data_IF_172565821057
#
_entry.id   IF_172565821057
#
_cell.length_a   1.000
_cell.length_b   1.000
_cell.length_c   1.000
_cell.angle_alpha   90.00
_cell.angle_beta   90.00
_cell.angle_gamma   90.00
#
_symmetry.space_group_name_H-M   'P 1'
#
loop_
_entity.id
_entity.type
_entity.pdbx_description
1 polymer ?
#
# COMPACT_ATOMS: atom_id res chain seq x y z
N UNK A 1 13.36 -5.59 9.96
CA UNK A 1 12.03 -5.43 10.20
C UNK A 1 10.84 -4.35 10.92
N UNK A 2 10.16 -4.10 11.01
CA UNK A 2 9.36 -3.59 12.35
C UNK A 2 10.04 -3.75 13.90
N UNK A 3 10.03 -2.61 14.49
CA UNK A 3 10.88 -3.03 15.71
C UNK A 3 9.67 -3.53 16.87
N UNK A 4 9.98 -4.19 18.08
CA UNK A 4 8.72 -4.61 18.78
C UNK A 4 8.27 -3.43 19.49
N UNK A 5 8.98 -2.79 19.95
CA UNK A 5 8.14 -1.01 20.46
C UNK A 5 7.01 -1.01 19.54
N UNK A 6 7.09 -1.01 18.54
CA UNK A 6 6.48 -0.46 17.18
C UNK A 6 4.92 -1.16 17.66
N UNK A 7 5.24 -2.78 17.36
CA UNK A 7 4.11 -4.00 17.42
C UNK A 7 3.43 -3.19 18.50
N UNK A 8 4.14 -3.49 19.64
CA UNK A 8 3.29 -3.32 21.04
C UNK A 8 2.83 -1.96 20.93
N UNK A 9 2.62 -0.74 20.23
CA UNK A 9 2.41 0.47 20.17
C UNK A 9 1.16 0.07 19.63
N UNK A 10 1.43 -0.67 17.79
CA UNK A 10 -0.01 -1.09 17.67
C UNK A 10 -1.15 -2.34 18.18
N UNK A 11 -0.76 -3.01 18.80
CA UNK A 11 -1.09 -4.04 19.62
C UNK A 11 -2.39 -3.09 20.99
N UNK A 12 -1.58 -1.97 21.27
CA UNK A 12 -1.91 -0.96 22.30
C UNK A 12 -3.69 -0.10 21.36
N UNK A 13 -2.95 0.17 20.16
CA UNK A 13 -3.97 0.60 19.44
C UNK A 13 -4.97 -0.36 18.95
N UNK A 14 -4.90 -1.46 18.93
CA UNK A 14 -5.92 -2.41 18.43
C UNK A 14 -6.62 -2.48 19.60
N UNK A 15 -6.67 -2.64 20.87
CA UNK A 15 -6.94 -2.80 22.04
C UNK A 15 -8.45 -1.87 21.99
N UNK A 16 -8.40 -0.97 22.03
CA UNK A 16 -8.96 0.31 22.03
C UNK A 16 -9.66 1.11 20.47
N UNK A 17 -10.87 1.72 20.71
CA UNK A 17 -11.69 2.27 19.09
C UNK A 17 -10.42 3.34 19.02
N UNK A 18 -9.96 3.13 17.74
CA UNK A 18 -9.49 3.30 17.07
C UNK A 18 -9.17 3.57 15.78
N UNK A 19 -8.36 4.01 14.56
CA UNK A 19 -7.98 3.85 13.08
C UNK A 19 -8.09 2.56 12.98
N UNK A 20 -6.50 2.49 13.90
CA UNK A 20 -5.96 1.02 13.32
C UNK A 20 -6.49 -0.43 13.97
N UNK A 21 -7.67 -0.12 14.58
CA UNK A 21 -8.83 -1.32 14.99
C UNK A 21 -9.45 -1.41 14.14
N UNK A 22 -10.02 -0.14 13.53
CA UNK A 22 -11.43 -0.64 12.48
C UNK A 22 -9.93 -0.95 11.11
N UNK A 23 -9.01 -0.26 10.89
CA UNK A 23 -8.15 -1.59 9.36
C UNK A 23 -8.15 -3.06 10.19
N UNK A 24 -7.87 -3.55 10.97
CA UNK A 24 -7.90 -4.60 11.59
C UNK A 24 -9.03 -5.73 11.16
N UNK A 25 -10.24 -4.95 11.56
CA UNK A 25 -11.65 -5.27 11.55
C UNK A 25 -12.31 -5.51 10.09
N UNK A 26 -11.45 -5.27 9.09
CA UNK A 26 -11.35 -4.99 7.70
C UNK A 26 -10.95 -6.48 6.80
N UNK A 27 -11.73 -7.36 5.81
CA UNK A 27 -11.44 -8.16 5.45
C UNK A 27 -11.12 -8.04 4.24
N UNK A 28 -11.25 -6.83 3.16
CA UNK A 28 -10.73 -6.49 2.47
C UNK A 28 -9.93 -5.51 2.14
N UNK A 29 -8.82 -5.35 3.10
CA UNK A 29 -7.69 -4.70 2.81
C UNK A 29 -6.51 -5.47 2.85
N UNK A 30 -5.18 -5.54 2.35
CA UNK A 30 -4.12 -6.27 2.74
C UNK A 30 -3.47 -5.79 3.92
N UNK A 31 -2.35 -5.92 4.97
CA UNK A 31 -1.30 -5.26 5.68
C UNK A 31 -0.09 -6.51 5.05
N UNK A 32 0.77 -4.98 4.75
CA UNK A 32 1.88 -5.63 3.73
C UNK A 32 3.15 -4.94 4.84
N UNK A 33 4.05 -5.85 5.53
CA UNK A 33 5.35 -5.91 6.30
C UNK A 33 6.39 -5.20 5.62
N UNK A 34 7.32 -3.91 5.94
CA UNK A 34 8.17 -3.25 5.07
C UNK A 34 9.50 -3.34 6.38
N UNK A 35 10.60 -3.19 5.54
CA UNK A 35 11.65 -3.14 6.59
C UNK A 35 11.30 -1.99 7.69
N UNK A 36 10.52 -0.81 7.54
CA UNK A 36 10.69 0.14 8.86
C UNK A 36 9.36 0.77 9.12
N UNK A 37 8.30 0.21 8.54
CA UNK A 37 6.96 0.56 7.85
C UNK A 37 5.69 -0.47 7.58
N UNK A 38 4.71 -0.20 8.14
CA UNK A 38 3.41 -1.59 6.90
C UNK A 38 2.76 -0.31 6.63
N UNK A 39 2.04 -1.38 5.57
CA UNK A 39 1.16 -0.84 4.74
C UNK A 39 0.17 -1.42 3.98
N UNK A 40 -1.44 -0.40 4.29
CA UNK A 40 -2.41 -1.19 4.01
C UNK A 40 -3.02 -0.83 2.59
N UNK A 41 -3.39 -1.78 1.83
CA UNK A 41 -3.42 -1.82 0.61
C UNK A 41 -5.27 -2.60 0.34
N UNK A 42 -5.72 -1.69 -0.46
CA UNK A 42 -6.81 -2.15 -0.95
C UNK A 42 -6.91 -2.04 -2.63
N UNK A 43 -7.22 -3.21 -3.48
CA UNK A 43 -6.88 -2.73 -4.81
C UNK A 43 -5.64 -2.19 -5.37
N UNK A 44 -4.70 -2.56 -4.93
CA UNK A 44 -3.39 -1.75 -5.00
C UNK A 44 -2.93 -0.59 -5.00
N UNK A 45 -3.93 0.16 -4.13
CA UNK A 45 -3.74 1.30 -3.55
C UNK A 45 -3.35 1.37 -1.88
N UNK A 46 -2.26 2.23 -1.49
CA UNK A 46 -1.61 2.00 -0.20
C UNK A 46 -2.75 3.14 0.74
N UNK A 47 -3.66 2.63 0.95
CA UNK A 47 -4.24 3.36 2.44
C UNK A 47 -3.71 4.14 3.07
N UNK A 48 -3.14 3.36 3.99
CA UNK A 48 -2.22 4.23 5.08
C UNK A 48 -1.10 2.95 4.58
N UNK A 49 0.22 4.18 4.89
CA UNK A 49 1.57 3.71 5.23
C UNK A 49 1.69 4.24 6.87
N UNK A 50 2.28 2.76 7.35
CA UNK A 50 1.94 3.31 8.99
C UNK A 50 3.91 3.12 9.13
N UNK A 51 4.24 4.39 9.32
CA UNK A 51 5.96 4.41 9.64
C UNK A 51 6.59 4.02 11.26
N UNK A 52 7.03 3.04 11.30
CA UNK A 52 7.87 2.92 13.07
C UNK A 52 8.98 3.99 12.97
N UNK A 53 8.75 5.29 13.97
CA UNK A 53 9.43 6.37 13.74
C UNK A 53 10.35 6.19 15.36
N UNK A 54 10.39 4.99 15.69
CA UNK A 54 11.83 4.61 16.86
C UNK A 54 10.83 4.59 18.32
N UNK A 55 10.96 4.37 19.47
CA UNK A 55 10.92 4.25 21.03
C UNK A 55 9.33 3.87 20.81
N UNK A 56 8.65 3.33 20.08
CA UNK A 56 7.01 3.06 19.83
C UNK A 56 6.40 3.89 19.47
N UNK A 57 6.61 4.75 18.61
CA UNK A 57 6.20 5.87 18.00
C UNK A 57 5.23 5.49 16.40
N UNK A 58 3.80 5.35 16.56
CA UNK A 58 3.54 4.88 15.05
C UNK A 58 2.79 6.19 14.36
N UNK A 59 3.65 6.31 13.11
CA UNK A 59 3.06 7.53 11.98
C UNK A 59 2.18 7.32 10.90
N UNK A 60 1.18 6.97 11.00
CA UNK A 60 0.45 6.83 10.13
C UNK A 60 0.63 7.90 8.77
N UNK A 61 0.73 7.84 7.46
CA UNK A 61 0.04 8.86 6.44
C UNK A 61 -0.98 8.12 5.53
N UNK A 62 -1.50 8.94 4.57
CA UNK A 62 -2.63 8.56 3.64
C UNK A 62 -2.37 9.68 2.50
N UNK A 63 -2.56 9.35 1.25
CA UNK A 63 -3.18 10.49 0.55
C UNK A 63 -3.63 11.05 0.11
N UNK A 64 -4.38 12.10 0.15
CA UNK A 64 -4.82 13.23 0.27
C UNK A 64 -6.36 13.14 -1.24
N UNK A 65 -5.89 11.86 -1.91
CA UNK A 65 -6.72 11.71 -2.88
C UNK A 65 -7.80 10.23 -2.44
N UNK A 66 -7.70 10.08 -1.19
CA UNK A 66 -8.39 9.29 -0.51
C UNK A 66 -9.60 9.72 0.26
N UNK A 67 -9.17 10.73 0.79
CA UNK A 67 -9.63 11.85 1.67
C UNK A 67 -10.80 12.83 1.07
N UNK A 68 -10.20 13.98 -0.21
CA UNK A 68 -11.04 14.73 -0.66
C UNK A 68 -10.61 14.56 -1.84
N UNK A 69 -10.28 13.74 -2.78
CA UNK A 69 -10.29 13.87 -4.27
C UNK A 69 -9.55 14.49 -4.95
N UNK A 70 -8.48 15.59 -4.32
CA UNK A 70 -7.38 16.56 -4.86
C UNK A 70 -6.62 16.22 -4.88
N UNK A 71 -5.54 17.17 -4.81
CA UNK A 71 -4.16 17.05 -5.27
C UNK A 71 -3.47 15.69 -4.62
N UNK A 72 -2.04 15.00 -5.29
CA UNK A 72 -1.74 13.62 -4.48
C UNK A 72 -0.83 14.65 -3.70
N UNK A 73 -0.93 14.74 -2.04
CA UNK A 73 -0.12 15.35 -0.94
C UNK A 73 -0.32 13.92 -0.25
N UNK A 74 0.64 13.63 0.62
CA UNK A 74 1.04 12.55 1.74
C UNK A 74 0.38 14.27 2.68
N UNK A 75 -0.71 13.18 3.59
CA UNK A 75 -0.90 13.43 4.71
C UNK A 75 -0.97 12.36 6.09
N UNK A 76 -0.82 13.15 7.00
CA UNK A 76 -0.45 12.31 8.56
C UNK A 76 -1.79 12.53 9.41
N UNK A 77 -1.48 11.41 9.95
CA UNK A 77 -3.31 10.91 10.70
C UNK A 77 -1.92 11.46 12.30
N UNK A 78 -2.66 12.69 12.95
CA UNK A 78 -2.10 13.02 14.61
C UNK A 78 -2.79 12.28 15.24
N UNK A 79 -2.33 12.35 16.37
CA UNK A 79 -3.09 11.25 17.83
C UNK A 79 -4.68 11.63 18.09
N UNK A 80 -4.73 13.12 17.62
CA UNK A 80 -6.34 13.78 18.04
C UNK A 80 -6.84 13.49 16.40
N UNK A 81 -6.55 12.59 15.66
CA UNK A 81 -7.76 12.31 14.53
C UNK A 81 -7.73 13.15 13.60
N UNK A 82 -6.71 14.62 13.76
CA UNK A 82 -6.69 15.43 12.51
C UNK A 82 -5.95 14.66 11.49
N UNK A 83 -6.00 15.48 10.43
CA UNK A 83 -5.04 14.98 8.64
C UNK A 83 -4.39 16.11 8.96
N UNK A 84 -2.65 15.90 8.75
CA UNK A 84 -2.10 17.46 8.77
C UNK A 84 -1.74 17.21 7.25
N UNK A 85 -1.29 18.04 6.59
CA UNK A 85 -1.25 19.79 6.43
C UNK A 85 -2.80 19.64 6.54
N UNK A 86 -2.97 21.20 7.51
CA UNK A 86 -4.68 21.35 7.69
C UNK A 86 -5.34 22.32 6.47
N UNK A 87 -4.36 22.64 5.94
CA UNK A 87 -4.54 23.45 4.28
C UNK A 87 -4.95 22.92 3.54
N UNK A 88 -5.71 21.61 3.35
CA UNK A 88 -6.13 20.77 2.54
C UNK A 88 -7.83 20.65 2.60
N UNK A 89 -8.25 21.32 4.21
CA UNK A 89 -9.74 21.23 4.36
C UNK A 89 -9.63 20.49 5.36
N UNK A 90 -11.17 20.93 6.63
CA UNK A 90 -11.16 19.63 7.83
C UNK A 90 -11.03 18.53 7.10
N UNK A 91 -10.36 17.47 7.50
CA UNK A 91 -10.34 16.19 7.46
C UNK A 91 -9.80 15.09 8.75
N UNK A 92 -10.89 15.14 9.31
CA UNK A 92 -10.91 13.90 10.49
C UNK A 92 -10.82 12.49 10.35
N UNK A 93 -10.45 11.62 10.80
CA UNK A 93 -11.18 10.47 11.18
C UNK A 93 -11.67 10.42 12.24
N UNK A 94 -12.97 9.65 12.07
CA UNK A 94 -14.35 10.19 12.53
C UNK A 94 -14.57 8.70 12.52
N UNK A 95 -13.98 7.67 12.47
CA UNK A 95 -14.00 6.00 12.99
C UNK A 95 -13.93 5.26 11.85
N UNK A 96 -14.92 4.16 11.71
CA UNK A 96 -15.09 3.31 10.61
C UNK A 96 -15.48 3.99 9.47
N UNK A 97 -16.19 4.58 9.48
CA UNK A 97 -17.28 5.64 8.30
C UNK A 97 -15.73 6.27 7.13
N UNK A 98 -15.37 6.78 7.80
CA UNK A 98 -13.94 7.64 7.03
C UNK A 98 -13.07 6.63 6.23
N UNK A 99 -12.75 5.61 7.01
CA UNK A 99 -11.76 4.32 6.64
C UNK A 99 -12.90 3.37 5.40
N UNK A 100 -14.07 3.37 5.27
CA UNK A 100 -15.01 3.65 4.49
C UNK A 100 -15.18 3.81 3.13
N UNK A 101 -15.44 5.32 3.40
CA UNK A 101 -15.28 6.24 2.36
C UNK A 101 -13.50 6.39 1.53
N UNK A 102 -12.34 6.14 2.48
CA UNK A 102 -11.24 6.65 1.93
C UNK A 102 -10.80 4.81 0.85
N UNK A 103 -11.54 3.55 1.11
CA UNK A 103 -11.24 2.36 0.61
C UNK A 103 -12.61 2.40 -0.83
N UNK A 104 -13.66 3.30 -0.72
CA UNK A 104 -14.18 3.74 -1.84
C UNK A 104 -13.63 4.65 -2.44
N UNK A 105 -13.04 5.43 -2.15
CA UNK A 105 -12.31 6.48 -3.44
C UNK A 105 -10.78 5.64 -4.05
N UNK A 106 -10.37 4.49 -2.88
CA UNK A 106 -9.29 3.59 -3.78
C UNK A 106 -9.88 2.68 -4.66
N UNK A 107 -11.17 2.06 -4.93
CA UNK A 107 -11.74 0.93 -5.38
C UNK A 107 -12.17 1.75 -6.74
N UNK A 108 -12.64 3.33 -6.45
CA UNK A 108 -13.18 4.60 -7.47
C UNK A 108 -11.81 4.56 -8.86
N UNK A 109 -10.51 4.56 -8.02
CA UNK A 109 -9.46 5.03 -8.55
C UNK A 109 -8.73 3.58 -8.94
N UNK A 110 -9.01 2.89 -8.77
CA UNK A 110 -8.47 1.11 -8.88
C UNK A 110 -8.51 0.62 -10.30
N UNK A 111 -7.75 0.53 -11.51
CA UNK A 111 -7.63 -0.57 -12.51
C UNK A 111 -8.75 -1.58 -12.84
N UNK A 112 -8.74 -1.90 -13.65
CA UNK A 112 -9.06 -3.70 -13.90
C UNK A 112 -8.02 -4.57 -13.73
N UNK A 113 -6.93 -4.14 -13.82
CA UNK A 113 -5.84 -5.37 -13.74
C UNK A 113 -6.00 -5.77 -11.81
N UNK A 114 -5.88 -4.74 -10.89
CA UNK A 114 -5.91 -4.07 -9.60
C UNK A 114 -7.34 -4.49 -8.89
N UNK A 115 -8.30 -4.40 -9.61
CA UNK A 115 -9.61 -4.71 -9.04
C UNK A 115 -10.10 -6.31 -9.15
N UNK A 116 -9.30 -6.84 -10.73
CA UNK A 116 -9.49 -8.49 -10.50
C UNK A 116 -8.74 -9.25 -9.70
N UNK A 117 -7.21 -8.59 -9.17
CA UNK A 117 -6.24 -9.52 -8.55
C UNK A 117 -6.11 -9.66 -6.93
N UNK A 118 -7.40 -8.34 -6.58
CA UNK A 118 -7.64 -7.94 -5.38
C UNK A 118 -8.30 -8.68 -4.42
N UNK A 119 -9.59 -9.85 -4.70
CA UNK A 119 -9.95 -10.83 -4.20
C UNK A 119 -9.12 -12.02 -4.14
N UNK A 120 -8.24 -12.22 -4.93
CA UNK A 120 -7.05 -13.42 -4.87
C UNK A 120 -5.89 -12.92 -3.86
N UNK A 121 -5.64 -11.67 -3.90
CA UNK A 121 -4.93 -11.40 -2.56
C UNK A 121 -5.74 -11.77 -1.02
N UNK A 122 -6.77 -10.66 -0.73
CA UNK A 122 -7.13 -11.14 0.12
C UNK A 122 -7.95 -12.45 0.90
N UNK A 123 -7.99 -13.33 -0.28
CA UNK A 123 -8.57 -14.75 -0.01
C UNK A 123 -7.07 -15.70 0.00
N UNK A 124 -6.37 -15.26 -0.04
CA UNK A 124 -5.14 -16.35 0.40
C UNK A 124 -4.50 -15.83 1.02
N UNK A 125 -4.03 -17.24 2.31
CA UNK A 125 -3.36 -17.28 3.20
C UNK A 125 -1.86 -17.29 2.77
N UNK A 126 -1.36 -17.82 1.33
CA UNK A 126 -0.05 -17.39 1.03
C UNK A 126 0.18 -16.33 0.47
N UNK A 127 -0.72 -15.30 0.01
CA UNK A 127 -0.09 -14.01 -0.54
C UNK A 127 1.07 -13.23 0.68
N UNK A 128 2.10 -13.12 0.77
CA UNK A 128 3.02 -12.84 2.00
C UNK A 128 3.46 -11.16 2.01
N UNK A 129 3.39 -10.79 0.29
CA UNK A 129 3.98 -9.02 -0.37
C UNK A 129 3.06 -8.79 -1.20
N UNK A 130 2.74 -7.75 -1.60
CA UNK A 130 2.00 -6.88 -2.38
C UNK A 130 2.69 -5.34 -3.22
N UNK A 131 2.31 -5.37 -4.41
CA UNK A 131 2.91 -4.12 -4.70
C UNK A 131 4.61 -3.57 -4.17
N UNK A 132 5.45 -4.76 -4.53
CA UNK A 132 6.74 -5.19 -4.08
C UNK A 132 7.59 -4.16 -5.28
N UNK A 133 8.50 -3.07 -5.05
CA UNK A 133 9.40 -2.29 -5.67
C UNK A 133 10.61 -2.92 -5.82
N UNK A 134 11.55 -3.70 -6.37
CA UNK A 134 12.77 -4.52 -6.82
C UNK A 134 13.39 -2.42 -7.18
N UNK A 135 14.63 -2.16 -6.32
CA UNK A 135 15.33 -1.16 -6.94
C UNK A 135 16.61 -2.36 -7.53
N UNK A 136 16.66 -1.66 -9.05
CA UNK A 136 17.75 -2.25 -9.91
C UNK A 136 18.85 -1.82 -9.25
N UNK A 137 19.93 -2.69 -8.69
CA UNK A 137 21.60 -1.60 -8.00
C UNK A 137 22.02 -1.18 -9.02
N UNK A 138 21.44 -0.11 -9.28
CA UNK A 138 23.02 1.25 -9.50
C UNK A 138 23.28 2.08 -8.77
N UNK A 139 24.96 1.80 -8.76
CA UNK A 139 25.78 2.22 -8.09
C UNK A 139 25.47 3.91 -7.85
N UNK A 140 24.48 4.04 -6.39
CA UNK A 140 24.86 5.70 -6.02
C UNK A 140 23.30 5.60 -4.98
N UNK A 141 23.21 5.31 -4.33
CA UNK A 141 21.92 5.35 -3.42
C UNK A 141 21.85 5.99 -2.16
N UNK A 142 20.47 7.08 -2.72
CA UNK A 142 20.07 7.60 -1.69
C UNK A 142 19.20 7.23 -1.05
N UNK A 143 18.96 6.50 0.02
CA UNK A 143 17.74 5.97 0.66
C UNK A 143 16.81 6.55 0.79
N UNK A 144 17.02 7.72 0.90
CA UNK A 144 15.42 8.54 1.36
C UNK A 144 14.44 9.42 0.88
N UNK A 145 13.78 8.53 0.37
CA UNK A 145 12.62 8.55 -1.08
C UNK A 145 11.62 7.84 -0.73
N UNK A 146 10.38 8.27 0.05
CA UNK A 146 9.30 7.40 -0.05
C UNK A 146 9.20 6.66 -1.01
N UNK A 147 8.43 5.76 -0.80
CA UNK A 147 7.39 5.11 -1.96
C UNK A 147 6.47 6.16 -2.32
N UNK A 148 6.81 6.81 -3.79
CA UNK A 148 5.99 7.97 -4.19
C UNK A 148 5.60 6.93 -5.55
N UNK A 149 3.90 7.04 -5.19
CA UNK A 149 3.40 6.77 -6.28
C UNK A 149 3.62 8.20 -7.61
N UNK A 150 4.84 7.95 -8.23
CA UNK A 150 4.82 9.27 -8.72
C UNK A 150 4.24 9.17 -9.99
N UNK A 151 2.84 9.67 -10.32
CA UNK A 151 2.94 10.57 -11.27
C UNK A 151 2.70 12.25 -11.47
N UNK A 152 4.11 12.52 -11.59
CA UNK A 152 4.22 13.78 -11.62
C UNK A 152 4.64 14.61 -12.92
N UNK A 153 4.31 14.80 -13.42
CA UNK A 153 4.89 15.56 -15.13
C UNK A 153 5.46 16.98 -14.47
N UNK A 154 6.94 16.55 -15.31
CA UNK A 154 8.00 17.41 -14.94
C UNK A 154 9.19 17.18 -14.63
N UNK A 155 10.10 16.37 -14.81
CA UNK A 155 11.30 16.64 -14.20
C UNK A 155 11.88 15.76 -14.98
N UNK A 156 13.36 15.82 -15.17
CA UNK A 156 13.81 15.63 -16.73
C UNK A 156 14.08 13.95 -16.12
N UNK A 157 13.97 12.93 -16.67
CA UNK A 157 14.10 11.79 -17.00
C UNK A 157 15.32 10.97 -16.55
N UNK A 158 15.70 10.73 -15.35
CA UNK A 158 16.59 9.71 -14.87
C UNK A 158 15.84 8.55 -14.98
N UNK A 159 16.03 7.59 -15.81
CA UNK A 159 15.37 6.37 -16.38
C UNK A 159 15.69 5.36 -14.96
N UNK A 160 14.83 5.63 -13.52
CA UNK A 160 14.49 4.79 -13.00
C UNK A 160 12.96 3.49 -13.19
N UNK A 161 13.27 2.70 -14.12
CA UNK A 161 12.76 1.94 -14.43
C UNK A 161 12.79 0.60 -13.41
N UNK A 162 11.45 0.83 -11.98
CA UNK A 162 11.48 0.15 -11.17
C UNK A 162 10.96 -0.87 -11.33
N UNK A 163 11.07 -2.19 -11.37
CA UNK A 163 10.47 -3.60 -11.74
C UNK A 163 9.33 -3.79 -10.41
N UNK A 164 7.97 -3.69 -10.66
CA UNK A 164 7.34 -3.68 -9.36
C UNK A 164 7.05 -5.30 -9.77
N UNK A 165 6.44 -5.41 -8.67
CA UNK A 165 5.82 -7.06 -8.75
C UNK A 165 4.44 -6.72 -7.87
N UNK A 166 3.52 -7.41 -8.91
CA UNK A 166 2.30 -7.65 -8.18
C UNK A 166 1.74 -7.82 -6.88
N UNK A 167 2.18 -9.26 -6.60
CA UNK A 167 2.34 -9.88 -5.75
C UNK A 167 3.10 -11.32 -5.58
N UNK A 168 3.09 -11.12 -4.17
CA UNK A 168 4.62 -12.23 -3.94
C UNK A 168 4.09 -13.47 -3.07
N UNK A 169 3.75 -14.43 -3.21
CA UNK A 169 3.56 -15.65 -2.52
C UNK A 169 4.22 -16.76 -1.90
N UNK A 170 4.12 -17.47 -0.71
CA UNK A 170 5.25 -18.48 0.09
C UNK A 170 4.30 -19.50 -0.65
N UNK A 171 5.62 -20.76 -0.76
CA UNK A 171 4.94 -22.21 -1.20
C UNK A 171 5.78 -23.26 -1.03
N UNK A 172 4.94 -24.51 -0.71
CA UNK A 172 6.34 -25.67 0.30
C UNK A 172 6.41 -26.73 -0.89
N UNK A 173 7.26 -27.13 -1.33
CA UNK A 173 7.98 -28.53 -2.19
C UNK A 173 8.86 -29.31 -1.50
N UNK A 174 8.32 -30.56 -1.37
CA UNK A 174 8.90 -31.12 -0.42
C UNK A 174 9.90 -30.81 1.23
N UNK A 175 8.78 -30.25 1.81
CA UNK A 175 9.19 -29.51 2.79
C UNK A 175 10.36 -28.42 2.76
N UNK A 176 10.50 -27.89 1.50
CA UNK A 176 11.29 -26.83 1.57
C UNK A 176 10.20 -26.03 1.40
N UNK A 177 10.52 -24.63 1.65
CA UNK A 177 9.41 -23.06 1.51
C UNK A 177 10.48 -22.71 -0.07
N UNK A 178 9.46 -21.92 -0.73
CA UNK A 178 10.13 -21.04 -1.49
C UNK A 178 9.19 -20.16 -2.03
N UNK A 179 9.64 -19.03 -2.36
CA UNK A 179 8.41 -17.91 -2.95
C UNK A 179 8.40 -17.33 -4.46
N UNK A 180 7.41 -17.10 -4.43
CA UNK A 180 6.90 -16.58 -6.27
C UNK A 180 6.34 -15.17 -6.07
N UNK A 181 6.91 -14.89 -6.97
CA UNK A 181 7.12 -12.76 -7.78
C UNK A 181 5.77 -13.53 -8.91
N UNK A 182 5.05 -12.82 -8.85
CA UNK A 182 3.98 -12.52 -9.61
C UNK A 182 3.72 -11.37 -10.63
N UNK A 183 3.43 -11.14 -11.96
CA UNK A 183 3.16 -10.38 -12.23
C UNK A 183 1.64 -10.61 -12.80
N UNK A 184 0.82 -9.94 -12.88
CA UNK A 184 -0.58 -9.94 -13.05
C UNK A 184 -0.84 -9.08 -14.69
N UNK A 185 -1.38 -9.42 -15.50
CA UNK A 185 -2.06 -9.04 -16.84
C UNK A 185 -3.68 -8.89 -16.72
N UNK A 186 -4.16 -8.33 -16.81
CA UNK A 186 -5.67 -8.31 -17.64
C UNK A 186 -6.00 -8.31 -18.74
N UNK A 187 -6.43 -9.75 -18.73
CA UNK A 187 -7.15 -10.28 -20.24
C UNK A 187 -7.11 -9.45 -21.03
N UNK A 188 -7.86 -8.23 -21.32
CA UNK A 188 -7.80 -6.96 -22.31
C UNK A 188 -6.37 -6.23 -22.85
N UNK A 189 -5.32 -6.68 -21.84
CA UNK A 189 -4.02 -6.15 -22.19
C UNK A 189 -3.52 -6.78 -23.39
N UNK A 190 -2.66 -6.26 -24.65
CA UNK A 190 -2.53 -6.22 -25.58
C UNK A 190 -1.04 -6.99 -25.19
N UNK A 191 -0.52 -7.13 -24.64
CA UNK A 191 0.42 -7.97 -24.29
C UNK A 191 0.63 -9.52 -23.95
N UNK A 192 -0.47 -9.86 -23.81
CA UNK A 192 -0.90 -11.40 -23.87
C UNK A 192 -1.34 -11.64 -25.09
N UNK A 193 -1.47 -11.02 -26.34
CA UNK A 193 -1.66 -11.66 -27.23
C UNK A 193 -0.47 -11.50 -28.09
N UNK A 194 -0.08 -12.33 -29.05
CA UNK A 194 0.95 -12.93 -29.60
C UNK A 194 1.16 -12.04 -31.03
N UNK A 195 1.82 -11.59 -31.24
CA UNK A 195 2.20 -10.39 -32.51
C UNK A 195 1.68 -11.17 -33.64
N UNK A 196 0.45 -10.32 -33.88
CA UNK A 196 -0.49 -11.14 -35.77
C UNK A 196 -1.30 -11.27 -34.79
N UNK A 197 -1.93 -11.72 -34.20
CA UNK A 197 -3.57 -11.97 -33.96
C UNK A 197 -4.57 -10.86 -33.59
N UNK A 198 -5.59 -10.95 -34.54
CA UNK A 198 -6.75 -9.89 -34.41
C UNK A 198 -7.16 -9.82 -33.06
N UNK A 199 -7.28 -8.69 -32.99
CA UNK A 199 -8.15 -8.09 -31.55
C UNK A 199 -9.94 -9.13 -31.58
#
# INVERSE_FOLDING_TARGET
GVSEAFLDALDNLARKPSWWRDVLLRDDVFIAVRANSLNVYHRGASIFRIDDAGAGRVIPWTHTKYLIRQQQVLAQLQDNGHFEPSDIGWTQYSGPSTLSDMIRSATDLAGAEKSGLHPLIVGSSKVIDVELSLLRASSSVDESLPDADVHSAGATSVDRSQDRLDVVTVGNRGGKPFIVFHEAKHFSNPALRAKGEPA
#
